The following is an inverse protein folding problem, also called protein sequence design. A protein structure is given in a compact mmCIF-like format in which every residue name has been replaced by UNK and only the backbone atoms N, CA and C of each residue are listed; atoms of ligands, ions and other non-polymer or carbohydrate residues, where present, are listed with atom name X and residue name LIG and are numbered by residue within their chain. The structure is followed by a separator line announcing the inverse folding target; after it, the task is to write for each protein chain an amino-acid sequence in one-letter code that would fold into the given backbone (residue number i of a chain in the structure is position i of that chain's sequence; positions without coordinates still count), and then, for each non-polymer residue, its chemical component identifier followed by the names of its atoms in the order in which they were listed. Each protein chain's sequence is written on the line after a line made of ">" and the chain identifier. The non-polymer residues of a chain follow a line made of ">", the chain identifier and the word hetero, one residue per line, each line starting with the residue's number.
data_IF_900642467808
#
_entry.id   IF_900642467808
#
_cell.length_a   1.000
_cell.length_b   1.000
_cell.length_c   1.000
_cell.angle_alpha   90.00
_cell.angle_beta   90.00
_cell.angle_gamma   90.00
#
_symmetry.space_group_name_H-M   'P 1'
#
loop_
_entity.id
_entity.type
_entity.pdbx_description
1 polymer ?
#
# COMPACT_ATOMS: atom_id res chain seq x y z
N UNK A 1 -13.93 13.22 -5.39
CA UNK A 1 -14.71 12.10 -5.78
C UNK A 1 -14.59 10.84 -4.71
N UNK A 2 -14.03 10.64 -3.67
CA UNK A 2 -14.49 10.12 -2.69
C UNK A 2 -15.94 10.99 -1.90
N UNK A 3 -15.73 12.60 -1.54
CA UNK A 3 -16.84 12.95 -1.08
C UNK A 3 -18.51 12.77 -1.22
N UNK A 4 -18.14 11.94 -2.57
CA UNK A 4 -19.71 11.68 -3.64
C UNK A 4 -20.13 10.39 -2.43
N UNK A 5 -18.85 9.48 -2.11
CA UNK A 5 -19.06 8.10 -1.43
C UNK A 5 -19.45 8.76 0.12
N UNK A 6 -19.73 9.52 0.50
CA UNK A 6 -20.05 10.18 1.74
C UNK A 6 -22.11 10.73 1.84
N UNK A 7 -21.88 10.62 0.46
CA UNK A 7 -23.78 10.80 0.58
C UNK A 7 -24.49 10.06 1.49
N UNK A 8 -24.90 10.98 2.47
CA UNK A 8 -25.90 10.54 3.02
C UNK A 8 -27.59 11.68 3.12
N UNK A 9 -28.44 9.94 3.57
CA UNK A 9 -30.10 10.28 3.81
C UNK A 9 -30.53 10.16 5.03
N UNK A 10 -30.85 10.93 5.48
CA UNK A 10 -31.78 11.01 7.06
C UNK A 10 -30.36 10.68 7.86
N UNK A 11 -29.67 11.07 7.87
CA UNK A 11 -28.49 11.07 8.67
C UNK A 11 -27.62 9.72 8.83
N UNK A 12 -27.91 9.17 7.82
CA UNK A 12 -27.11 7.94 7.15
C UNK A 12 -26.24 7.52 6.20
N UNK A 13 -25.41 7.17 6.56
CA UNK A 13 -24.56 6.76 4.66
C UNK A 13 -25.48 5.98 3.84
N UNK A 14 -25.20 6.17 2.26
CA UNK A 14 -25.86 5.54 1.75
C UNK A 14 -24.81 4.10 1.41
N UNK A 15 -23.87 4.17 1.02
CA UNK A 15 -22.40 4.16 0.05
C UNK A 15 -21.81 2.90 1.28
N UNK A 16 -22.19 2.72 2.44
CA UNK A 16 -21.56 2.13 3.30
C UNK A 16 -22.30 0.24 4.01
N UNK A 17 -22.96 0.27 3.24
CA UNK A 17 -23.81 -0.60 3.76
C UNK A 17 -24.05 -0.80 5.06
N UNK A 18 -23.94 -1.76 5.73
CA UNK A 18 -24.62 -1.69 7.46
C UNK A 18 -24.05 -0.62 8.10
N UNK A 19 -23.12 -0.65 8.02
CA UNK A 19 -22.71 0.75 8.86
C UNK A 19 -22.84 2.02 8.71
N UNK A 20 -24.25 2.66 8.17
CA UNK A 20 -24.48 3.66 7.92
C UNK A 20 -23.76 4.78 8.80
N UNK A 21 -23.51 4.50 9.68
CA UNK A 21 -23.01 5.36 10.95
C UNK A 21 -21.82 6.33 10.88
N UNK A 22 -20.99 5.59 9.62
CA UNK A 22 -19.64 5.77 9.02
C UNK A 22 -19.55 6.66 7.93
N UNK A 23 -18.69 7.86 8.35
CA UNK A 23 -18.41 7.79 6.50
C UNK A 23 -17.47 6.94 5.83
N UNK A 24 -17.43 6.98 4.14
CA UNK A 24 -16.94 6.09 3.47
C UNK A 24 -15.43 6.63 3.34
N UNK A 25 -15.05 7.35 3.40
CA UNK A 25 -13.95 8.76 3.34
C UNK A 25 -13.86 9.86 4.60
N UNK A 26 -12.78 9.97 4.84
CA UNK A 26 -12.87 10.78 6.49
C UNK A 26 -13.29 12.41 5.94
N UNK A 27 -13.88 13.48 6.88
CA UNK A 27 -14.25 14.68 6.45
C UNK A 27 -13.93 16.12 7.30
N UNK A 28 -12.75 15.31 8.20
CA UNK A 28 -11.52 15.68 8.38
C UNK A 28 -10.48 15.08 8.91
N UNK A 29 -9.35 16.18 8.97
CA UNK A 29 -8.09 15.77 9.40
C UNK A 29 -8.41 14.91 10.99
N UNK A 30 -7.90 13.42 11.57
CA UNK A 30 -7.70 12.74 12.42
C UNK A 30 -6.51 11.72 12.82
N UNK A 31 -7.02 11.41 13.86
CA UNK A 31 -5.49 10.79 14.72
C UNK A 31 -6.74 9.74 15.53
N UNK A 32 -6.56 8.39 14.58
CA UNK A 32 -6.86 7.20 15.13
C UNK A 32 -6.03 5.80 14.62
N UNK A 33 -5.64 5.32 15.25
CA UNK A 33 -4.59 4.33 14.92
C UNK A 33 -5.83 2.71 14.32
N UNK A 34 -5.56 2.49 13.65
CA UNK A 34 -5.62 1.11 12.86
C UNK A 34 -4.40 0.27 12.49
N UNK A 35 -4.41 -1.01 12.93
CA UNK A 35 -3.80 -2.15 12.32
C UNK A 35 -4.69 -2.38 11.32
N UNK A 36 -4.12 -2.65 9.64
CA UNK A 36 -4.90 -2.75 8.72
C UNK A 36 -3.92 -4.11 8.06
N UNK A 37 -5.07 -5.38 8.01
CA UNK A 37 -4.82 -6.27 6.73
C UNK A 37 -5.27 -5.84 5.42
N UNK A 38 -4.07 -6.05 4.30
CA UNK A 38 -4.40 -5.80 3.23
C UNK A 38 -4.46 -7.18 2.52
N UNK A 39 -5.07 -7.30 1.37
CA UNK A 39 -4.35 -8.61 0.57
C UNK A 39 -4.16 -7.73 -0.35
N UNK A 40 -3.47 -8.48 -1.48
CA UNK A 40 -2.80 -7.37 -2.59
C UNK A 40 -2.42 -8.91 -3.50
N UNK A 41 -2.68 -8.28 -4.80
CA UNK A 41 -2.60 -9.61 -5.90
C UNK A 41 -1.37 -8.90 -7.11
N UNK A 42 -1.30 -9.60 -8.16
CA UNK A 42 -0.35 -9.14 -9.07
C UNK A 42 -0.12 -7.41 -9.34
N UNK A 43 -1.57 -7.24 -9.27
CA UNK A 43 -1.57 -6.05 -9.56
C UNK A 43 -1.05 -4.40 -9.17
N UNK A 44 -0.94 -5.02 -7.77
CA UNK A 44 -0.64 -4.02 -6.90
C UNK A 44 1.53 -4.44 -7.09
N UNK A 45 1.67 -5.32 -7.92
CA UNK A 45 3.05 -5.37 -8.54
C UNK A 45 3.74 -4.34 -9.46
N UNK A 46 4.73 -4.15 -9.49
CA UNK A 46 5.22 -3.09 -10.58
C UNK A 46 6.81 -2.99 -10.69
N UNK A 47 7.03 -2.39 -11.45
CA UNK A 47 8.71 -1.83 -11.86
C UNK A 47 9.04 -0.52 -12.24
N UNK A 48 9.82 0.11 -11.13
CA UNK A 48 10.09 1.36 -11.51
C UNK A 48 11.95 1.44 -11.75
N UNK A 49 12.21 2.09 -12.86
CA UNK A 49 13.91 2.70 -13.25
C UNK A 49 14.51 3.59 -11.72
N UNK A 50 15.12 3.12 -11.28
CA UNK A 50 16.32 4.51 -10.52
C UNK A 50 17.75 4.11 -10.98
N UNK A 51 17.73 5.68 -10.83
CA UNK A 51 19.11 6.40 -11.31
C UNK A 51 19.94 6.23 -10.04
N UNK A 52 21.19 5.27 -9.60
CA UNK A 52 21.99 6.03 -8.20
C UNK A 52 23.06 6.98 -8.78
N UNK A 53 23.40 7.69 -9.05
CA UNK A 53 24.13 8.69 -9.18
C UNK A 53 25.42 9.18 -7.72
N UNK A 54 25.38 8.24 -6.76
CA UNK A 54 25.32 8.71 -5.13
C UNK A 54 27.51 8.42 -5.41
N UNK A 55 27.77 7.66 -6.28
CA UNK A 55 29.07 7.70 -6.79
C UNK A 55 30.08 8.53 -7.32
N UNK A 56 29.23 9.36 -7.97
CA UNK A 56 30.07 10.91 -8.39
C UNK A 56 30.30 11.49 -6.98
N UNK A 57 31.62 11.79 -7.27
CA UNK A 57 32.19 12.44 -5.94
C UNK A 57 32.27 14.06 -6.69
N UNK A 58 32.50 15.16 -5.74
CA UNK A 58 32.44 16.32 -6.63
C UNK A 58 33.43 16.46 -7.44
N UNK A 59 33.42 16.97 -8.44
CA UNK A 59 33.59 16.78 -9.79
C UNK A 59 35.07 18.14 -9.81
N UNK A 60 36.37 18.06 -9.07
CA UNK A 60 37.41 18.52 -9.28
C UNK A 60 38.41 17.84 -10.41
N UNK A 61 38.29 16.44 -10.64
CA UNK A 61 38.83 15.85 -11.53
C UNK A 61 38.07 15.42 -13.03
N UNK A 62 39.12 15.45 -14.19
CA UNK A 62 38.43 15.43 -15.33
C UNK A 62 38.50 13.97 -15.50
N UNK A 63 38.34 13.05 -14.83
CA UNK A 63 39.26 11.60 -14.40
C UNK A 63 37.69 10.18 -14.34
N UNK A 64 36.45 11.48 -13.80
CA UNK A 64 35.29 11.16 -13.82
C UNK A 64 34.74 10.32 -14.80
N UNK A 65 34.65 8.69 -14.82
CA UNK A 65 33.76 7.76 -15.70
C UNK A 65 32.27 7.67 -15.37
N UNK A 66 31.59 9.22 -15.93
CA UNK A 66 29.96 8.95 -15.96
C UNK A 66 29.32 7.66 -16.09
N UNK A 67 29.92 6.63 -16.84
CA UNK A 67 29.15 5.90 -17.25
C UNK A 67 29.18 4.50 -16.41
N UNK A 68 30.50 4.65 -15.12
CA UNK A 68 30.69 3.54 -14.36
C UNK A 68 30.02 4.12 -12.95
N UNK A 69 30.10 5.83 -12.64
CA UNK A 69 29.23 6.32 -11.60
C UNK A 69 27.79 6.47 -11.57
N UNK A 70 27.57 6.64 -12.74
CA UNK A 70 25.82 6.27 -12.65
C UNK A 70 25.50 5.14 -13.17
N UNK A 71 24.46 4.45 -11.71
CA UNK A 71 23.59 2.78 -12.27
C UNK A 71 22.50 2.91 -12.45
N UNK A 72 21.91 2.34 -12.97
CA UNK A 72 20.77 2.66 -13.49
C UNK A 72 20.05 1.08 -13.02
N UNK A 73 18.99 0.95 -11.73
CA UNK A 73 18.69 -0.32 -11.35
C UNK A 73 17.30 -0.41 -11.29
N UNK A 74 16.83 -1.79 -12.20
CA UNK A 74 15.21 -1.88 -11.85
C UNK A 74 14.77 -2.29 -10.57
N UNK A 75 13.86 -1.41 -9.69
CA UNK A 75 13.33 -1.98 -8.00
C UNK A 75 11.49 -2.26 -8.73
N UNK A 76 11.95 -3.53 -7.78
CA UNK A 76 10.14 -4.19 -7.87
C UNK A 76 9.27 -3.83 -6.87
N UNK A 77 8.51 -3.37 -7.00
CA UNK A 77 7.75 -2.78 -5.90
C UNK A 77 6.22 -3.67 -5.82
N UNK A 78 6.18 -3.27 -4.71
CA UNK A 78 4.44 -3.27 -4.22
C UNK A 78 3.36 -2.49 -3.60
N UNK A 79 2.52 -1.38 -3.69
CA UNK A 79 2.21 -0.64 -3.89
C UNK A 79 0.77 -1.25 -2.60
N UNK A 80 0.66 -0.25 -1.50
CA UNK A 80 -0.25 -0.27 -0.72
C UNK A 80 -1.28 0.43 -0.71
N UNK A 81 -2.41 0.34 -0.47
CA UNK A 81 -3.57 1.42 -0.60
C UNK A 81 -3.51 2.77 0.10
N UNK A 82 -2.86 3.22 1.11
CA UNK A 82 -2.42 3.78 2.11
C UNK A 82 -0.99 4.27 1.95
N UNK A 83 -0.81 5.55 1.75
CA UNK A 83 0.13 6.44 2.22
C UNK A 83 0.57 6.96 3.65
N UNK A 84 1.50 7.74 4.21
CA UNK A 84 1.65 8.22 5.66
C UNK A 84 1.66 6.80 6.64
N UNK A 85 2.36 5.67 6.57
CA UNK A 85 1.83 4.93 7.21
C UNK A 85 3.09 5.13 8.51
N UNK A 86 2.85 3.73 9.64
CA UNK A 86 3.60 3.95 10.57
C UNK A 86 4.76 3.16 10.41
N UNK A 87 5.90 3.07 11.21
CA UNK A 87 6.96 2.37 10.73
C UNK A 87 6.69 1.11 11.10
N UNK A 88 6.17 0.25 11.98
CA UNK A 88 5.65 -0.98 12.56
C UNK A 88 4.47 -0.72 12.78
N UNK A 89 3.76 -1.83 13.47
CA UNK A 89 2.40 -2.44 13.90
C UNK A 89 2.87 -2.97 14.82
N UNK A 90 2.30 -3.38 15.82
CA UNK A 90 2.02 -4.75 16.95
C UNK A 90 1.16 -5.57 17.01
N UNK A 91 1.16 -6.84 17.09
CA UNK A 91 0.06 -7.80 16.79
C UNK A 91 -0.49 -7.92 17.86
N UNK A 92 -1.44 -8.74 17.47
CA UNK A 92 -2.44 -9.37 18.43
C UNK A 92 -1.82 -10.51 19.10
N UNK A 93 -1.00 -10.93 19.69
CA UNK A 93 -0.56 -11.77 19.62
C UNK A 93 -0.15 -11.09 21.11
N UNK A 94 0.09 -12.66 22.62
CA UNK A 94 0.07 -12.46 23.76
C UNK A 94 1.53 -13.19 24.25
N UNK A 95 3.02 -12.75 24.63
CA UNK A 95 2.52 -11.21 24.52
C UNK A 95 2.51 -10.07 23.51
N UNK A 96 2.40 -9.39 22.75
CA UNK A 96 2.63 -8.64 21.89
C UNK A 96 3.72 -7.43 21.47
N UNK A 97 3.59 -8.21 20.20
CA UNK A 97 5.57 -8.04 19.82
C UNK A 97 5.00 -6.69 18.49
N UNK A 98 6.32 -5.77 18.67
CA UNK A 98 6.40 -4.70 17.48
C UNK A 98 6.96 -5.15 16.57
N UNK A 99 6.57 -5.44 15.02
CA UNK A 99 6.96 -5.79 13.40
C UNK A 99 6.76 -4.83 12.58
N UNK A 100 8.04 -5.03 11.94
CA UNK A 100 8.02 -4.05 10.32
C UNK A 100 6.98 -4.81 9.68
N UNK A 101 6.30 -4.17 9.18
CA UNK A 101 5.23 -4.38 7.65
C UNK A 101 6.36 -5.54 6.52
N UNK A 102 5.79 -6.32 6.81
CA UNK A 102 6.12 -7.91 5.57
C UNK A 102 5.30 -8.33 4.56
N UNK A 103 5.71 -8.48 3.52
CA UNK A 103 4.51 -9.37 2.94
C UNK A 103 4.51 -10.85 3.41
N UNK A 104 3.32 -11.42 3.38
CA UNK A 104 2.78 -13.12 3.50
C UNK A 104 2.47 -13.63 2.43
N UNK A 105 3.05 -14.91 1.83
CA UNK A 105 2.10 -15.37 0.89
C UNK A 105 1.88 -16.65 1.13
N UNK A 106 0.50 -17.23 1.20
CA UNK A 106 -0.30 -18.24 1.18
C UNK A 106 -0.46 -19.38 0.34
N UNK A 107 0.07 -20.33 0.83
CA UNK A 107 0.21 -21.43 -0.15
C UNK A 107 -1.15 -22.17 0.47
N UNK A 108 -2.38 -21.82 -0.70
CA UNK A 108 -3.96 -22.32 -0.20
C UNK A 108 -3.80 -24.04 -1.16
N UNK A 109 -2.99 -24.73 -1.33
CA UNK A 109 -2.78 -26.16 -2.28
C UNK A 109 -2.58 -26.92 -0.86
N UNK A 110 -1.80 -26.80 0.28
CA UNK A 110 -1.57 -27.70 1.39
C UNK A 110 -2.54 -27.04 2.30
N UNK A 111 -2.66 -28.71 2.83
CA UNK A 111 -3.68 -28.62 4.43
C UNK A 111 -2.72 -29.17 5.35
N UNK A 112 -2.50 -28.37 6.60
CA UNK A 112 -3.00 -27.16 6.42
C UNK A 112 -2.25 -26.32 5.96
N UNK A 113 -2.70 -24.99 5.34
CA UNK A 113 -2.16 -23.84 4.33
C UNK A 113 -0.49 -23.85 5.12
N UNK A 114 0.58 -23.19 4.04
CA UNK A 114 1.52 -23.03 4.89
C UNK A 114 1.77 -21.27 4.24
N UNK A 115 2.21 -20.71 4.86
CA UNK A 115 3.13 -19.56 4.62
C UNK A 115 4.12 -18.89 4.71
N UNK A 116 4.33 -18.15 3.91
CA UNK A 116 5.98 -17.43 3.42
C UNK A 116 5.79 -16.35 3.80
N UNK A 117 6.83 -15.32 4.79
CA UNK A 117 6.69 -14.49 5.15
C UNK A 117 8.52 -13.49 4.47
N UNK A 118 8.17 -12.13 3.73
CA UNK A 118 8.96 -11.73 3.04
C UNK A 118 9.42 -10.20 4.14
N UNK A 119 10.44 -10.50 4.89
CA UNK A 119 10.70 -9.21 6.12
C UNK A 119 11.52 -8.30 5.01
N UNK A 120 11.13 -7.15 5.38
CA UNK A 120 11.49 -5.72 5.29
C UNK A 120 12.12 -4.93 6.52
N UNK A 121 13.33 -3.68 5.72
CA UNK A 121 13.48 -2.87 7.01
C UNK A 121 12.66 -1.69 6.40
N UNK A 122 12.61 -1.24 7.25
CA UNK A 122 12.05 0.22 7.21
C UNK A 122 12.49 1.37 7.16
N UNK A 123 12.53 2.28 5.80
CA UNK A 123 13.41 3.74 5.10
C UNK A 123 12.34 4.73 5.68
N UNK A 124 13.22 5.93 5.96
CA UNK A 124 12.46 7.10 6.23
C UNK A 124 12.13 7.93 5.14
N UNK A 125 12.60 7.56 3.82
CA UNK A 125 12.35 8.16 2.90
C UNK A 125 12.63 6.81 1.24
N UNK A 126 11.55 7.15 0.29
CA UNK A 126 11.58 6.61 -1.01
C UNK A 126 13.16 6.22 -1.35
N UNK A 127 13.98 7.61 -1.58
CA UNK A 127 15.11 7.80 -1.78
C UNK A 127 16.16 7.11 -1.25
N UNK A 128 15.78 6.99 0.26
CA UNK A 128 17.00 5.85 0.80
C UNK A 128 16.30 4.57 0.70
N UNK A 129 15.36 3.97 0.63
CA UNK A 129 15.22 2.83 0.22
C UNK A 129 15.27 2.11 -1.28
N UNK A 130 15.77 3.17 -1.84
CA UNK A 130 15.73 2.66 -3.38
C UNK A 130 17.32 2.92 -3.62
N UNK A 131 17.94 3.62 -2.71
CA UNK A 131 19.77 3.81 -2.95
C UNK A 131 19.80 2.34 -2.29
N UNK A 132 19.74 2.31 -0.96
CA UNK A 132 20.08 0.80 0.12
C UNK A 132 19.55 -0.30 -1.45
N UNK A 133 18.25 -0.36 -2.10
CA UNK A 133 18.16 -1.35 -2.88
C UNK A 133 18.99 -1.53 -4.03
N UNK A 134 19.30 -0.63 -4.52
CA UNK A 134 20.26 -0.47 -6.03
C UNK A 134 21.87 -0.85 -5.32
N UNK A 135 22.37 -0.54 -4.07
CA UNK A 135 23.55 -0.27 -3.59
C UNK A 135 23.53 -2.16 -2.69
N UNK A 136 22.33 -3.00 -2.60
CA UNK A 136 22.91 -3.75 -1.76
C UNK A 136 22.79 -4.94 -3.09
N UNK A 137 24.55 -5.40 -2.56
CA UNK A 137 24.86 -6.64 -3.68
C UNK A 137 24.69 -7.94 -2.91
N UNK A 138 24.43 -8.20 -2.06
CA UNK A 138 23.66 -9.52 -1.19
C UNK A 138 22.01 -10.17 -2.26
N UNK A 139 21.61 -8.98 -2.48
CA UNK A 139 20.28 -9.38 -3.60
C UNK A 139 19.08 -9.62 -2.48
N UNK A 140 19.16 -9.74 -0.88
CA UNK A 140 18.26 -10.04 -0.23
C UNK A 140 17.49 -8.84 0.29
N UNK A 141 17.75 -7.80 0.46
CA UNK A 141 17.00 -6.49 1.18
C UNK A 141 15.78 -6.11 0.03
N UNK A 142 14.87 -6.29 0.90
CA UNK A 142 13.54 -5.58 0.86
C UNK A 142 13.20 -4.32 1.95
N UNK A 143 12.63 -3.26 1.54
CA UNK A 143 12.72 -2.23 2.28
C UNK A 143 10.90 -2.11 2.07
N UNK A 144 10.76 -1.34 3.42
CA UNK A 144 9.70 -0.82 3.42
C UNK A 144 9.28 0.79 3.70
N UNK A 145 8.86 1.39 2.76
CA UNK A 145 8.34 3.11 2.86
C UNK A 145 7.01 3.52 3.36
N UNK A 146 7.39 3.81 4.93
CA UNK A 146 5.87 4.58 5.33
C UNK A 146 5.31 5.57 4.67
N UNK A 147 6.19 6.58 4.83
CA UNK A 147 5.90 7.83 4.24
C UNK A 147 4.72 7.51 2.13
N UNK A 148 5.42 6.68 1.25
CA UNK A 148 4.87 6.86 0.40
C UNK A 148 3.88 5.28 0.23
N UNK A 149 3.97 4.16 1.34
CA UNK A 149 2.76 2.77 1.43
C UNK A 149 3.85 2.07 0.27
N UNK A 150 5.04 1.87 0.46
CA UNK A 150 5.46 1.22 -0.76
C UNK A 150 6.14 -0.15 0.07
N UNK A 151 6.31 -1.16 -0.75
CA UNK A 151 7.23 -2.54 -0.46
C UNK A 151 8.30 -2.74 -1.96
N UNK A 152 9.74 -2.46 -1.45
CA UNK A 152 10.60 -2.65 -2.39
C UNK A 152 11.08 -3.78 -2.22
N UNK A 153 10.71 -4.68 -3.25
CA UNK A 153 11.77 -6.43 -2.91
C UNK A 153 13.03 -6.45 -4.14
N UNK A 154 13.74 -7.15 -3.75
CA UNK A 154 14.86 -7.84 -4.28
C UNK A 154 13.92 -8.64 -5.42
N UNK A 155 14.71 -8.69 -6.05
CA UNK A 155 14.44 -9.58 -7.37
C UNK A 155 13.91 -11.35 -7.32
N UNK A 156 14.67 -11.48 -6.26
CA UNK A 156 14.52 -13.06 -6.41
C UNK A 156 13.44 -13.03 -5.55
N UNK A 157 12.77 -12.22 -4.55
CA UNK A 157 11.57 -12.71 -3.87
C UNK A 157 10.84 -12.28 -4.68
N UNK A 158 10.54 -11.06 -5.24
CA UNK A 158 9.62 -10.75 -6.79
C UNK A 158 9.27 -11.49 -7.40
N UNK A 159 10.28 -12.60 -8.11
CA UNK A 159 9.80 -13.77 -8.95
C UNK A 159 9.47 -15.07 -8.37
N UNK A 160 10.03 -15.38 -6.94
CA UNK A 160 8.86 -16.13 -6.14
C UNK A 160 7.61 -16.34 -5.90
N UNK A 161 7.43 -14.42 -5.57
CA UNK A 161 6.02 -14.33 -4.77
C UNK A 161 4.81 -14.06 -6.70
N UNK A 162 5.58 -13.99 -7.66
CA UNK A 162 4.81 -13.83 -8.97
C UNK A 162 4.59 -15.37 -9.30
N UNK A 163 5.22 -16.22 -8.88
CA UNK A 163 5.52 -17.57 -9.30
C UNK A 163 4.37 -18.10 -8.65
N UNK A 164 4.22 -17.57 -7.62
CA UNK A 164 3.17 -18.46 -5.75
C UNK A 164 1.97 -17.82 -6.67
N UNK A 165 1.64 -16.37 -6.98
CA UNK A 165 0.46 -15.94 -7.24
C UNK A 165 0.03 -16.74 -8.35
N UNK A 166 0.79 -16.82 -9.16
CA UNK A 166 0.39 -17.62 -10.55
C UNK A 166 0.13 -18.66 -10.28
N UNK A 167 -0.06 -19.57 -9.24
CA UNK A 167 -0.26 -20.94 -8.93
C UNK A 167 -1.51 -20.67 -8.13
N UNK A 168 -1.74 -19.56 -7.77
CA UNK A 168 -3.29 -19.26 -7.22
C UNK A 168 -2.86 -19.31 -5.57
N UNK A 169 -1.87 -19.14 -5.24
CA UNK A 169 -1.59 -18.75 -3.76
C UNK A 169 -2.04 -17.10 -3.65
N UNK A 170 -2.36 -16.75 -2.42
CA UNK A 170 -3.12 -15.65 -1.76
C UNK A 170 -1.71 -14.59 -1.27
N UNK A 171 -1.31 -13.35 -1.69
CA UNK A 171 -0.32 -11.92 -0.73
C UNK A 171 -1.29 -11.17 -0.17
N UNK A 172 -1.12 -10.88 1.58
CA UNK A 172 -1.40 -9.73 2.25
C UNK A 172 0.18 -9.69 2.83
N UNK A 173 -0.65 -8.10 3.44
CA UNK A 173 0.86 -7.29 4.62
C UNK A 173 -0.29 -6.71 5.95
N UNK A 174 0.57 -6.99 6.72
CA UNK A 174 -0.39 -5.61 7.91
C UNK A 174 0.77 -5.05 8.25
N UNK A 175 -0.11 -3.32 8.30
CA UNK A 175 1.00 -2.37 8.83
C UNK A 175 -0.33 -1.41 9.66
N UNK A 176 0.55 -1.01 10.47
CA UNK A 176 -0.09 0.56 11.19
C UNK A 176 -0.10 1.45 10.40
N UNK A 177 -1.55 2.34 10.62
CA UNK A 177 -1.68 4.05 9.83
C UNK A 177 -2.38 4.60 11.37
N UNK A 178 -2.09 5.60 11.84
CA UNK A 178 -2.20 6.32 12.81
C UNK A 178 -2.94 7.98 12.25
N UNK A 179 -1.89 8.39 11.77
CA UNK A 179 -2.81 9.87 11.29
C UNK A 179 -3.42 9.89 9.48
N UNK A 180 -4.83 10.25 9.51
CA UNK A 180 -5.79 10.62 8.59
C UNK A 180 -5.68 12.12 8.30
N UNK A 181 -5.79 11.89 6.50
CA UNK A 181 -6.53 12.80 5.94
C UNK A 181 -7.38 13.31 5.46
N UNK A 182 -8.50 13.86 5.94
CA UNK A 182 -9.63 14.46 4.98
C UNK A 182 -9.58 14.04 3.67
N UNK A 183 -10.63 12.70 3.55
CA UNK A 183 -10.10 12.11 2.09
C UNK A 183 -9.95 11.17 2.02
N UNK A 184 -9.02 10.62 2.96
CA UNK A 184 -8.68 9.00 3.25
C UNK A 184 -9.97 8.30 3.59
N UNK A 185 -10.05 6.90 2.71
CA UNK A 185 -11.05 6.12 3.25
C UNK A 185 -10.79 5.58 4.53
N UNK A 186 -12.21 5.42 4.88
CA UNK A 186 -11.64 4.94 6.23
C UNK A 186 -12.03 2.76 6.21
N UNK A 187 -10.69 2.83 6.61
CA UNK A 187 -10.27 1.13 6.91
C UNK A 187 -11.70 0.25 6.76
N UNK A 188 -12.12 0.52 7.57
CA UNK A 188 -12.44 -0.89 8.05
C UNK A 188 -14.25 -0.82 7.10
N UNK A 189 -14.75 0.22 5.79
CA UNK A 189 -15.16 -0.31 4.88
C UNK A 189 -14.21 -1.00 3.53
N UNK A 190 -12.65 -1.34 3.85
CA UNK A 190 -11.65 -1.98 2.73
C UNK A 190 -11.59 -2.93 3.15
N UNK A 191 -10.95 -3.31 4.56
CA UNK A 191 -9.65 -4.28 4.98
C UNK A 191 -10.28 -4.64 6.24
N UNK A 192 -9.74 -6.35 6.48
CA UNK A 192 -9.88 -6.48 7.90
C UNK A 192 -8.76 -5.66 8.82
N UNK A 193 -9.65 -5.07 10.06
CA UNK A 193 -8.81 -4.06 10.55
C UNK A 193 -9.33 -3.69 12.01
N UNK A 194 -8.20 -3.32 12.71
CA UNK A 194 -8.29 -3.26 14.29
C UNK A 194 -7.86 -1.85 15.08
N UNK A 195 -9.02 -1.44 15.59
CA UNK A 195 -9.17 -0.52 16.32
C UNK A 195 -9.38 0.41 17.31
N UNK A 196 -8.72 0.64 18.39
CA UNK A 196 -9.57 0.52 20.42
C UNK A 196 -9.78 -0.83 20.35
N UNK A 197 -8.78 -1.58 20.29
CA UNK A 197 -9.57 -2.84 20.25
C UNK A 197 -11.15 -3.68 20.14
N UNK A 198 -11.36 -2.85 18.99
CA UNK A 198 -12.51 -3.61 18.02
C UNK A 198 -11.89 -4.01 16.90
N UNK A 199 -12.10 -4.92 16.56
CA UNK A 199 -11.61 -5.78 15.56
C UNK A 199 -13.07 -5.86 14.24
N UNK A 200 -12.80 -5.21 13.25
CA UNK A 200 -13.84 -4.82 12.00
C UNK A 200 -13.06 -5.99 10.69
N UNK A 201 -13.93 -7.66 10.78
CA UNK A 201 -14.04 -8.18 10.82
C UNK A 201 -15.50 -8.78 9.86
N UNK A 202 -15.49 -8.30 8.39
CA UNK A 202 -16.17 -8.71 7.22
C UNK A 202 -15.96 -9.68 6.78
N UNK A 203 -15.33 -10.66 7.04
CA UNK A 203 -14.66 -11.96 6.70
C UNK A 203 -15.95 -12.95 7.16
N UNK A 204 -16.97 -13.75 6.44
CA UNK A 204 -17.99 -14.81 7.22
C UNK A 204 -16.70 -16.52 7.12
N UNK A 205 -16.19 -16.29 8.22
CA UNK A 205 -15.66 -18.30 7.95
C UNK A 205 -16.75 -19.11 7.47
N UNK A 206 -18.06 -18.83 7.56
CA UNK A 206 -18.83 -20.04 7.36
C UNK A 206 -19.09 -19.62 5.47
N UNK A 207 -18.88 -18.98 5.01
CA UNK A 207 -18.97 -18.35 3.35
C UNK A 207 -18.08 -18.76 2.48
N UNK A 208 -16.79 -18.32 3.39
CA UNK A 208 -15.31 -18.59 2.41
C UNK A 208 -15.04 -17.15 2.03
N UNK A 209 -15.62 -16.30 2.64
CA UNK A 209 -16.13 -14.81 1.73
C UNK A 209 -14.40 -14.06 2.57
N UNK A 210 -13.51 -13.55 1.48
CA UNK A 210 -12.57 -12.61 2.09
C UNK A 210 -13.15 -11.36 2.27
N UNK A 211 -12.23 -10.85 3.19
CA UNK A 211 -12.14 -9.01 4.53
C UNK A 211 -13.08 -8.43 3.03
N UNK A 212 -13.77 -7.84 3.82
CA UNK A 212 -14.67 -6.33 2.73
C UNK A 212 -15.34 -6.46 1.84
N UNK A 213 -16.18 -7.70 1.25
CA UNK A 213 -16.99 -7.87 0.49
C UNK A 213 -18.01 -8.23 0.88
N UNK A 214 -18.65 -9.05 1.82
CA UNK A 214 -19.76 -9.60 1.31
C UNK A 214 -20.82 -9.66 2.33
N UNK A 215 -20.76 -8.95 3.52
CA UNK A 215 -21.26 -8.65 4.64
C UNK A 215 -22.12 -7.56 4.59
N UNK A 216 -21.53 -6.39 3.12
CA UNK A 216 -22.44 -4.85 3.46
C UNK A 216 -24.08 -5.02 2.38
N UNK A 217 -23.82 -6.66 1.76
CA UNK A 217 -25.12 -6.15 0.77
C UNK A 217 -26.59 -6.51 0.94
N UNK A 218 -27.17 -5.67 1.01
CA UNK A 218 -28.47 -5.90 1.80
C UNK A 218 -29.30 -6.47 0.30
N UNK A 219 -29.98 -7.45 0.77
CA UNK A 219 -31.16 -7.79 -0.04
C UNK A 219 -32.33 -8.12 0.58
N UNK A 220 -33.34 -7.73 -0.36
CA UNK A 220 -34.74 -7.88 -0.08
C UNK A 220 -35.79 -9.22 -0.51
N UNK A 221 -35.89 -10.24 0.00
CA UNK A 221 -36.86 -10.87 -0.64
C UNK A 221 -38.34 -10.36 -1.27
N UNK A 222 -38.14 -10.31 -2.76
CA UNK A 222 -39.26 -9.74 -3.42
C UNK A 222 -40.70 -11.25 -3.92
N UNK A 223 -39.84 -12.20 -3.75
CA UNK A 223 -40.88 -12.99 -4.22
C UNK A 223 -40.69 -14.56 -3.64
N UNK A 224 -41.32 -15.96 -4.30
CA UNK A 224 -40.50 -17.03 -4.03
C UNK A 224 -38.92 -17.11 -4.62
N UNK A 225 -38.33 -18.18 -3.59
CA UNK A 225 -36.77 -17.85 -4.27
C UNK A 225 -36.06 -16.54 -4.83
N UNK A 226 -36.65 -15.65 -4.52
CA UNK A 226 -36.65 -14.44 -5.69
C UNK A 226 -35.48 -13.50 -4.75
N UNK A 227 -34.33 -12.87 -4.78
CA UNK A 227 -33.87 -12.01 -3.90
C UNK A 227 -33.47 -10.69 -4.98
N UNK A 228 -33.28 -9.75 -4.22
CA UNK A 228 -33.02 -8.50 -5.33
C UNK A 228 -32.22 -7.78 -4.06
N UNK A 229 -31.00 -7.43 -4.66
CA UNK A 229 -29.68 -6.60 -4.16
C UNK A 229 -30.18 -4.91 -4.23
N UNK A 230 -30.04 -4.25 -2.87
CA UNK A 230 -30.78 -2.88 -2.78
C UNK A 230 -29.69 -2.31 -2.35
N UNK A 231 -28.43 -1.97 -2.42
CA UNK A 231 -27.30 -1.30 -2.03
C UNK A 231 -26.47 -1.60 -3.14
N UNK A 232 -25.72 -0.43 -3.12
CA UNK A 232 -24.32 -0.47 -4.04
C UNK A 232 -23.27 -0.17 -3.21
N UNK A 233 -22.24 -1.33 -2.99
CA UNK A 233 -21.03 -0.74 -1.78
C UNK A 233 -20.15 0.49 -2.09
N UNK A 234 -19.85 1.47 -1.22
CA UNK A 234 -18.88 2.62 -1.87
C UNK A 234 -17.57 1.43 -2.13
N UNK A 235 -17.20 0.46 -1.79
CA UNK A 235 -15.29 -0.21 -1.78
C UNK A 235 -15.76 -0.54 -3.57
N UNK A 236 -16.62 -1.31 -4.05
CA UNK A 236 -16.86 -1.65 -5.43
C UNK A 236 -16.52 -0.34 -6.29
N UNK A 237 -17.04 1.19 -6.11
CA UNK A 237 -17.26 2.08 -7.00
C UNK A 237 -15.84 3.34 -6.42
N UNK A 238 -15.85 3.52 -5.20
CA UNK A 238 -14.78 4.32 -4.54
C UNK A 238 -13.46 2.97 -4.34
N UNK A 239 -12.79 3.03 -4.81
CA UNK A 239 -11.18 1.80 -5.08
C UNK A 239 -10.46 2.66 -4.37
N UNK A 240 -9.51 2.35 -3.46
CA UNK A 240 -8.17 3.01 -3.27
C UNK A 240 -6.82 2.81 -4.11
N UNK A 241 -6.94 2.51 -5.27
CA UNK A 241 -6.44 2.70 -6.00
C UNK A 241 -6.26 3.84 -6.88
N UNK A 242 -7.07 5.06 -6.67
CA UNK A 242 -7.56 6.05 -8.07
C UNK A 242 -7.10 7.30 -6.72
N UNK A 243 -6.81 6.85 -5.10
CA UNK A 243 -5.99 8.02 -4.62
C UNK A 243 -4.83 7.37 -4.73
N UNK A 244 -4.34 6.44 -5.15
CA UNK A 244 -2.90 5.93 -5.05
C UNK A 244 -2.12 6.45 -6.39
N UNK A 245 -3.07 6.44 -7.66
CA UNK A 245 -2.52 7.04 -8.69
C UNK A 245 -2.47 8.22 -8.37
N UNK A 246 -3.47 9.47 -8.09
CA UNK A 246 -3.29 10.66 -7.58
C UNK A 246 -2.13 10.73 -7.20
N UNK A 247 -1.72 10.21 -5.62
CA UNK A 247 -0.39 10.45 -4.93
C UNK A 247 1.18 10.00 -6.05
N UNK A 248 0.94 9.03 -6.76
CA UNK A 248 1.89 9.00 -7.25
C UNK A 248 2.30 10.08 -8.82
N UNK A 249 1.16 10.53 -9.16
CA UNK A 249 1.11 11.48 -10.29
C UNK A 249 1.36 12.77 -9.91
N UNK A 250 1.34 13.28 -8.30
CA UNK A 250 1.76 14.32 -7.63
C UNK A 250 3.03 13.98 -6.95
N UNK A 251 3.57 13.02 -6.65
CA UNK A 251 5.12 12.28 -6.54
C UNK A 251 5.67 12.84 -7.57
N UNK A 252 5.75 12.65 -8.83
CA UNK A 252 6.35 12.48 -10.17
C UNK A 252 6.73 13.99 -10.28
N UNK A 253 5.07 14.34 -9.97
CA UNK A 253 5.06 15.99 -11.06
C UNK A 253 6.10 17.03 -9.58
N UNK A 254 6.39 16.52 -8.68
CA UNK A 254 7.12 17.37 -7.54
C UNK A 254 8.45 16.60 -8.07
N UNK A 255 9.15 15.86 -7.78
CA UNK A 255 10.27 15.12 -8.46
C UNK A 255 10.59 15.42 -9.74
N UNK A 256 10.09 16.18 -10.70
CA UNK A 256 10.27 16.56 -11.76
C UNK A 256 10.47 17.75 -11.65
N UNK A 257 9.97 18.92 -10.63
CA UNK A 257 10.16 20.54 -10.35
C UNK A 257 11.65 19.99 -9.44
N UNK A 258 11.63 19.21 -8.45
CA UNK A 258 12.87 19.24 -7.82
C UNK A 258 14.29 19.08 -9.06
N UNK A 259 13.65 18.12 -9.73
CA UNK A 259 14.56 17.96 -11.03
C UNK A 259 15.24 19.03 -11.73
N UNK A 260 14.39 20.12 -12.18
CA UNK A 260 14.46 21.55 -12.92
C UNK A 260 15.03 22.24 -12.53
N UNK A 261 15.00 22.36 -11.00
CA UNK A 261 15.23 23.00 -10.21
C UNK A 261 16.61 23.06 -10.50
N UNK A 262 17.13 21.83 -9.76
CA UNK A 262 18.73 21.34 -10.00
C UNK A 262 19.39 21.77 -11.00
N UNK A 263 18.75 21.25 -12.19
CA UNK A 263 19.20 21.33 -13.73
C UNK A 263 19.32 22.61 -13.88
N UNK A 264 18.51 23.87 -13.24
CA UNK A 264 18.60 25.34 -13.96
C UNK A 264 19.87 25.57 -12.81
N UNK A 265 19.79 25.38 -11.43
CA UNK A 265 21.25 25.39 -10.83
C UNK A 265 22.42 25.10 -11.00
N UNK A 266 22.66 24.19 -11.48
CA UNK A 266 23.79 23.79 -12.64
C UNK A 266 24.35 24.41 -13.70
N UNK A 267 23.27 24.60 -14.20
CA UNK A 267 23.88 25.63 -15.52
C UNK A 267 23.79 26.92 -15.05
N UNK A 268 23.64 27.40 -13.80
CA UNK A 268 23.81 28.88 -13.57
C UNK A 268 25.01 28.44 -13.06
N UNK A 269 25.59 27.63 -12.45
CA UNK A 269 27.13 27.48 -12.06
C UNK A 269 28.22 27.36 -12.70
N UNK A 270 27.93 26.10 -14.26
CA UNK A 270 28.54 26.26 -15.66
C UNK A 270 29.01 27.45 -15.77
N UNK A 271 27.97 28.62 -15.64
CA UNK A 271 27.88 30.15 -16.64
C UNK A 271 28.39 30.91 -15.83
N UNK A 272 28.73 30.52 -14.66
CA UNK A 272 29.50 31.82 -13.92
C UNK A 272 31.24 31.71 -13.92
#
# INVERSE_FOLDING_TARGET
>A
VYQEGNANYAGRYVFTGYRTDTPLSYTEDTTQQYNITEPLDKDDMSTISYTNYSALTDNTDSTDDLDTNITNTTLYRVRLSYNGLDSDYTTAETPPTTQTPSLTVTDNTTMPATTETYPTTAYASAEEAYKAISEDTTGTLNAFVPSTGEIILNKTDYDAIQSSLASGDTMSTTYSKTDWSKGDLVPQHYFECTSNGITYNDADAATGRTSGDASREIYYDVGYNQNIQVNTNGNEVFTPDLQRDADDLNNAMSDLTAINKTVTELKTKLSS
#
